data_IF_762313899458
#
_entry.id   IF_762313899458
#
_cell.length_a   1.000
_cell.length_b   1.000
_cell.length_c   1.000
_cell.angle_alpha   90.00
_cell.angle_beta   90.00
_cell.angle_gamma   90.00
#
_symmetry.space_group_name_H-M   'P 1'
#
loop_
_entity.id
_entity.type
_entity.pdbx_description
1 polymer ?
#
# COMPACT_ATOMS: atom_id res chain seq x y z
N UNK A 1 -32.09 -7.69 7.57
CA UNK A 1 -33.06 -6.56 7.80
C UNK A 1 -31.99 -5.19 7.79
N UNK A 2 -32.00 -4.40 7.50
CA UNK A 2 -30.98 -3.30 7.80
C UNK A 2 -31.82 -2.03 8.51
N UNK A 3 -31.23 -1.52 9.09
CA UNK A 3 -31.83 -0.11 9.98
C UNK A 3 -32.90 0.47 8.91
N UNK A 4 -32.01 1.19 8.12
CA UNK A 4 -33.29 1.91 6.95
C UNK A 4 -34.07 1.30 6.43
N UNK A 5 -34.10 -0.28 5.92
CA UNK A 5 -35.57 -0.95 5.74
C UNK A 5 -36.28 -1.18 6.96
N UNK A 6 -36.05 -0.73 7.82
CA UNK A 6 -36.68 -1.17 9.45
C UNK A 6 -37.52 0.11 9.32
N UNK A 7 -36.67 1.13 9.59
CA UNK A 7 -36.79 2.70 9.42
C UNK A 7 -37.97 3.11 8.71
N UNK A 8 -38.28 2.40 7.47
CA UNK A 8 -38.94 2.96 6.65
C UNK A 8 -40.31 2.12 6.41
N UNK A 9 -40.03 0.53 7.04
CA UNK A 9 -41.20 -0.27 6.98
C UNK A 9 -42.12 0.34 8.45
N UNK A 10 -41.30 0.59 9.37
CA UNK A 10 -42.41 1.94 10.38
C UNK A 10 -43.25 3.30 10.49
N UNK A 11 -42.11 3.53 9.73
CA UNK A 11 -42.73 4.97 9.22
C UNK A 11 -43.85 4.58 8.27
N UNK A 12 -43.99 3.77 7.38
CA UNK A 12 -45.04 3.50 6.24
C UNK A 12 -46.26 2.66 7.19
N UNK A 13 -46.12 1.75 8.21
CA UNK A 13 -46.98 1.15 9.12
C UNK A 13 -47.68 2.62 9.95
N UNK A 14 -46.68 3.30 10.59
CA UNK A 14 -47.19 4.34 11.31
C UNK A 14 -48.46 5.74 10.41
N UNK A 15 -48.30 5.22 8.64
CA UNK A 15 -48.82 6.29 8.12
C UNK A 15 -47.88 7.62 8.29
N UNK A 16 -46.94 7.62 7.99
CA UNK A 16 -46.02 9.39 7.76
C UNK A 16 -45.38 9.23 7.18
N UNK A 17 -45.65 10.59 6.33
CA UNK A 17 -44.90 11.24 5.29
C UNK A 17 -42.86 10.99 5.81
N UNK A 18 -42.50 11.05 4.73
CA UNK A 18 -40.74 11.86 5.24
C UNK A 18 -40.61 12.88 6.13
N UNK A 19 -41.40 14.23 5.57
CA UNK A 19 -41.91 15.17 5.96
C UNK A 19 -42.16 15.44 7.47
N UNK A 20 -43.48 14.38 7.69
CA UNK A 20 -44.08 14.75 9.05
C UNK A 20 -43.38 13.71 10.17
N UNK A 21 -42.38 12.83 9.82
CA UNK A 21 -41.30 12.16 10.41
C UNK A 21 -40.06 12.94 10.77
N UNK A 22 -40.27 13.95 10.02
CA UNK A 22 -39.07 14.92 10.12
C UNK A 22 -39.57 16.01 10.70
N UNK A 23 -40.40 16.58 11.04
CA UNK A 23 -41.62 17.51 11.58
C UNK A 23 -40.93 16.98 13.34
N UNK A 24 -41.75 15.54 13.90
CA UNK A 24 -42.13 15.00 14.84
C UNK A 24 -40.62 14.64 15.59
N UNK A 25 -39.87 14.35 14.75
CA UNK A 25 -38.32 13.80 15.23
C UNK A 25 -37.32 15.15 15.30
N UNK A 26 -37.55 15.81 14.75
CA UNK A 26 -36.54 17.19 14.57
C UNK A 26 -35.15 16.62 13.60
N UNK A 27 -35.49 15.86 12.66
CA UNK A 27 -34.39 14.85 12.16
C UNK A 27 -34.72 15.57 10.95
N UNK A 28 -33.89 16.04 10.15
CA UNK A 28 -33.68 16.47 8.21
C UNK A 28 -34.93 15.66 7.87
N UNK A 29 -35.41 16.16 6.98
CA UNK A 29 -36.15 15.00 5.37
C UNK A 29 -34.85 14.33 4.82
N UNK A 30 -34.10 15.25 4.57
CA UNK A 30 -32.70 14.75 3.70
C UNK A 30 -32.21 13.65 4.66
N UNK A 31 -31.81 13.70 5.78
CA UNK A 31 -31.07 12.54 6.61
C UNK A 31 -31.69 11.23 6.85
N UNK A 32 -33.46 11.55 7.10
CA UNK A 32 -34.21 10.36 7.12
C UNK A 32 -34.63 9.40 5.75
N UNK A 33 -34.14 9.88 4.41
CA UNK A 33 -34.27 9.65 2.93
C UNK A 33 -33.09 8.82 2.56
N UNK A 34 -31.74 9.68 3.13
CA UNK A 34 -30.47 8.83 3.12
C UNK A 34 -30.78 7.53 4.30
N UNK A 35 -31.01 7.67 5.50
CA UNK A 35 -31.17 6.33 6.05
C UNK A 35 -31.86 5.33 5.98
N UNK A 36 -32.88 5.35 4.97
CA UNK A 36 -34.19 4.68 4.47
C UNK A 36 -33.67 3.77 3.02
N UNK A 37 -32.57 4.79 2.27
CA UNK A 37 -31.86 4.59 1.18
C UNK A 37 -30.46 3.34 1.50
N UNK A 38 -30.10 3.11 2.68
CA UNK A 38 -29.26 2.77 2.89
C UNK A 38 -27.66 3.41 2.83
N UNK A 39 -27.88 4.91 3.04
CA UNK A 39 -27.10 6.07 2.15
C UNK A 39 -26.04 6.67 3.73
N UNK A 40 -26.76 6.39 4.58
CA UNK A 40 -26.81 6.89 5.69
C UNK A 40 -26.93 5.37 6.63
N UNK A 41 -26.15 4.41 7.52
CA UNK A 41 -26.26 3.14 7.32
C UNK A 41 -26.32 3.17 9.38
N UNK A 42 -25.39 4.43 9.57
CA UNK A 42 -25.46 4.02 11.02
C UNK A 42 -25.65 5.81 12.01
N UNK A 43 -27.03 6.08 12.22
CA UNK A 43 -27.66 6.97 12.82
C UNK A 43 -26.70 7.65 14.42
N UNK A 44 -26.49 8.25 14.49
CA UNK A 44 -26.14 9.17 15.66
C UNK A 44 -27.45 8.12 16.63
N UNK A 45 -26.87 7.94 18.17
CA UNK A 45 -27.84 7.60 19.45
C UNK A 45 -28.59 8.48 19.31
N UNK A 46 -28.59 9.86 19.83
CA UNK A 46 -29.39 10.73 19.81
C UNK A 46 -30.75 10.90 18.49
N UNK A 47 -30.00 10.87 17.16
CA UNK A 47 -31.36 10.64 16.36
C UNK A 47 -31.78 9.40 16.06
N UNK A 48 -30.97 8.24 16.38
CA UNK A 48 -32.16 6.91 17.19
C UNK A 48 -33.31 7.02 17.70
N UNK A 49 -32.77 7.49 19.17
CA UNK A 49 -33.93 7.62 20.03
C UNK A 49 -34.64 8.78 19.55
N UNK A 50 -34.77 9.76 18.99
CA UNK A 50 -35.60 10.78 18.12
C UNK A 50 -36.43 10.13 17.28
N UNK A 51 -36.25 9.59 16.77
CA UNK A 51 -36.83 8.76 15.73
C UNK A 51 -37.80 7.61 16.13
N UNK A 52 -37.12 6.84 17.12
CA UNK A 52 -38.20 5.77 18.03
C UNK A 52 -39.60 6.25 18.52
N UNK A 53 -38.88 7.90 19.18
CA UNK A 53 -40.06 8.26 20.04
C UNK A 53 -41.04 9.00 18.98
N UNK A 54 -40.55 9.40 17.77
CA UNK A 54 -41.40 9.99 16.82
C UNK A 54 -42.48 8.74 15.93
N UNK A 55 -41.80 7.53 16.12
CA UNK A 55 -42.35 6.77 15.50
C UNK A 55 -43.67 5.61 16.67
N UNK A 56 -43.22 6.08 18.09
CA UNK A 56 -44.09 5.66 18.90
C UNK A 56 -44.41 4.41 19.07
N UNK A 57 -43.25 3.50 18.73
CA UNK A 57 -42.86 2.14 18.66
C UNK A 57 -43.11 1.37 19.95
N UNK A 58 -43.33 0.02 20.13
CA UNK A 58 -43.18 -0.34 21.73
C UNK A 58 -42.00 -0.78 21.54
N UNK A 59 -41.69 -1.72 22.75
CA UNK A 59 -40.32 -1.52 23.67
C UNK A 59 -39.55 -2.86 22.69
N UNK A 60 -39.71 -3.65 22.04
CA UNK A 60 -39.56 -4.51 21.29
C UNK A 60 -39.12 -4.02 20.42
N UNK A 61 -39.50 -3.68 19.06
CA UNK A 61 -39.87 -2.84 18.26
C UNK A 61 -38.46 -1.73 18.25
N UNK A 62 -38.54 -0.86 19.56
CA UNK A 62 -37.49 -0.31 19.60
C UNK A 62 -35.66 -0.65 19.79
N UNK A 63 -36.16 -2.04 20.73
CA UNK A 63 -34.89 -2.71 20.78
C UNK A 63 -34.60 -3.22 19.51
N UNK A 64 -35.03 -3.79 18.78
CA UNK A 64 -34.59 -4.18 17.37
C UNK A 64 -34.33 -3.17 16.52
N UNK A 65 -34.56 -2.27 16.90
CA UNK A 65 -34.03 -0.82 15.79
C UNK A 65 -33.02 -0.25 16.23
N UNK A 66 -32.64 -0.04 18.09
CA UNK A 66 -31.80 0.12 18.86
C UNK A 66 -30.05 -1.18 18.12
N UNK A 67 -30.62 -2.23 18.41
CA UNK A 67 -29.91 -2.86 17.89
C UNK A 67 -29.45 -3.16 16.25
N UNK A 68 -30.27 -2.64 15.76
CA UNK A 68 -29.50 -2.47 14.17
C UNK A 68 -28.79 -1.58 14.19
N UNK A 69 -29.23 0.05 14.86
CA UNK A 69 -28.25 0.78 14.70
C UNK A 69 -26.66 1.24 15.34
N UNK A 70 -27.35 0.00 16.03
CA UNK A 70 -25.75 -0.51 17.24
C UNK A 70 -25.16 -1.34 16.18
N UNK A 71 -25.64 -2.12 15.20
CA UNK A 71 -25.04 -3.17 14.54
C UNK A 71 -24.46 -2.65 13.25
N UNK A 72 -25.15 -1.52 12.89
CA UNK A 72 -24.76 -0.95 11.41
C UNK A 72 -23.35 -0.19 11.60
N UNK A 73 -22.51 -0.35 10.38
CA UNK A 73 -20.82 0.04 11.01
C UNK A 73 -20.91 1.57 11.46
N UNK A 74 -20.53 2.35 12.36
CA UNK A 74 -19.96 3.55 11.83
C UNK A 74 -19.31 3.97 10.80
N UNK A 75 -20.01 4.21 9.88
CA UNK A 75 -19.03 4.74 8.34
C UNK A 75 -17.95 3.88 8.07
N UNK A 76 -18.09 3.74 6.78
CA UNK A 76 -16.94 2.67 6.24
C UNK A 76 -16.01 3.48 6.39
N UNK A 77 -15.07 3.07 6.76
CA UNK A 77 -13.84 3.71 7.01
C UNK A 77 -12.78 3.68 5.94
N UNK A 78 -12.49 4.66 5.36
CA UNK A 78 -11.93 4.70 4.04
C UNK A 78 -10.71 5.69 4.50
N UNK A 79 -9.30 5.61 4.27
CA UNK A 79 -8.78 5.83 4.26
C UNK A 79 -7.24 5.51 3.60
N UNK A 80 -7.78 4.61 2.23
CA UNK A 80 -6.62 5.13 1.23
C UNK A 80 -6.53 5.89 0.51
N UNK A 81 -4.96 5.89 0.29
CA UNK A 81 -4.82 7.18 -0.79
C UNK A 81 -5.23 7.34 -1.84
N UNK A 82 -4.85 8.27 -2.72
CA UNK A 82 -5.21 7.92 -4.15
C UNK A 82 -4.15 7.24 -4.69
N UNK A 83 -4.50 6.58 -5.70
CA UNK A 83 -3.95 5.63 -6.36
C UNK A 83 -3.55 6.40 -7.99
N UNK A 84 -2.04 6.34 -7.94
CA UNK A 84 -1.38 6.68 -9.18
C UNK A 84 -2.41 6.24 -10.44
N UNK A 85 -2.43 7.32 -11.38
CA UNK A 85 -3.16 7.08 -13.04
C UNK A 85 -2.52 5.92 -14.04
N UNK A 86 -1.48 6.13 -13.60
CA UNK A 86 -0.72 5.93 -14.86
C UNK A 86 0.35 4.46 -14.33
N UNK A 87 0.07 3.59 -13.93
CA UNK A 87 0.20 2.15 -13.15
C UNK A 87 0.25 1.34 -14.35
N UNK A 88 1.42 0.84 -14.99
CA UNK A 88 1.69 0.55 -16.34
C UNK A 88 2.14 -0.90 -15.81
N UNK A 89 2.33 -1.80 -16.94
CA UNK A 89 2.66 -3.18 -16.83
C UNK A 89 2.36 -4.08 -16.15
N UNK A 90 1.53 -3.89 -15.02
CA UNK A 90 1.27 -4.27 -13.69
C UNK A 90 -0.24 -5.68 -13.79
N UNK A 91 -0.69 -5.78 -14.51
CA UNK A 91 -1.80 -6.29 -14.74
C UNK A 91 -2.06 -7.86 -14.29
N UNK A 92 -1.11 -8.38 -14.71
CA UNK A 92 -0.79 -9.85 -13.80
C UNK A 92 -0.77 -9.78 -12.39
N UNK A 93 0.17 -9.23 -11.61
CA UNK A 93 -0.20 -8.82 -10.67
C UNK A 93 -1.21 -8.28 -9.76
N UNK A 94 -2.16 -7.50 -10.13
CA UNK A 94 -3.48 -6.76 -10.31
C UNK A 94 -4.34 -7.63 -9.98
N UNK A 95 -4.28 -8.57 -11.26
CA UNK A 95 -5.60 -9.67 -11.75
C UNK A 95 -5.22 -10.42 -10.27
N UNK A 96 -3.95 -11.30 -9.76
CA UNK A 96 -3.13 -11.72 -9.08
C UNK A 96 -4.00 -11.57 -7.86
N UNK A 97 -4.10 -10.04 -7.22
CA UNK A 97 -4.44 -9.12 -6.43
C UNK A 97 -5.73 -9.85 -6.41
N UNK A 98 -6.71 -9.11 -7.38
CA UNK A 98 -8.37 -8.91 -7.30
C UNK A 98 -8.97 -10.15 -7.23
N UNK A 99 -8.50 -11.46 -7.77
CA UNK A 99 -9.39 -12.58 -7.73
C UNK A 99 -8.76 -13.25 -6.86
N UNK A 100 -7.92 -13.29 -6.38
CA UNK A 100 -7.46 -13.97 -4.65
C UNK A 100 -8.51 -14.38 -3.74
N UNK A 101 -8.59 -15.49 -3.25
CA UNK A 101 -9.45 -15.88 -2.46
C UNK A 101 -8.55 -15.68 -0.80
N UNK A 102 -7.39 -16.00 -0.85
CA UNK A 102 -6.66 -15.97 0.00
C UNK A 102 -7.22 -14.39 0.60
N UNK A 103 -6.43 -14.37 2.27
CA UNK A 103 -7.05 -13.87 3.44
C UNK A 103 -5.28 -12.86 3.43
N UNK A 104 -4.39 -13.27 2.80
CA UNK A 104 -3.16 -12.49 3.32
C UNK A 104 -2.75 -12.59 2.05
N UNK A 105 -2.12 -11.41 1.09
CA UNK A 105 -1.39 -11.12 -0.25
C UNK A 105 -0.28 -10.47 0.20
N UNK A 106 1.12 -11.05 0.25
CA UNK A 106 2.27 -10.25 0.46
C UNK A 106 2.67 -9.83 -1.00
N UNK A 107 3.26 -8.34 -0.85
CA UNK A 107 3.68 -7.56 -2.40
C UNK A 107 4.87 -7.44 -1.88
N UNK A 108 6.04 -8.32 -2.31
CA UNK A 108 7.23 -7.97 -1.86
C UNK A 108 8.43 -7.68 -3.15
N UNK A 109 9.63 -7.25 -2.38
CA UNK A 109 10.64 -6.47 -3.34
C UNK A 109 11.27 -4.85 -3.48
N UNK A 110 12.16 -5.18 -4.29
CA UNK A 110 12.96 -3.75 -4.00
C UNK A 110 12.69 -2.62 -3.91
N UNK A 111 12.77 -1.02 -3.08
CA UNK A 111 12.75 0.10 -3.22
C UNK A 111 12.24 0.51 -4.29
N UNK A 112 11.45 1.25 -4.79
CA UNK A 112 10.69 1.91 -5.95
C UNK A 112 10.69 0.98 -7.24
N UNK A 113 10.13 -0.04 -6.70
CA UNK A 113 9.37 -1.13 -8.15
C UNK A 113 7.75 -0.94 -7.91
N UNK A 114 6.82 0.19 -6.96
CA UNK A 114 5.73 0.10 -7.51
C UNK A 114 4.89 -0.41 -6.44
N UNK A 115 5.43 -1.75 -5.31
CA UNK A 115 4.48 -2.16 -4.24
C UNK A 115 3.23 -1.35 -3.46
N UNK A 116 3.51 -0.13 -3.44
CA UNK A 116 2.68 0.88 -2.55
C UNK A 116 1.66 0.79 -3.42
N UNK A 117 2.22 1.25 -4.28
CA UNK A 117 0.92 2.02 -5.71
C UNK A 117 0.19 0.94 -5.99
N UNK A 118 0.99 -0.78 -6.22
CA UNK A 118 0.15 -1.73 -6.96
C UNK A 118 -0.79 -1.98 -5.72
N UNK A 119 -0.76 -2.29 -4.33
CA UNK A 119 -1.63 -2.67 -3.56
C UNK A 119 -2.79 -1.49 -3.40
N UNK A 120 -2.31 -0.13 -2.99
CA UNK A 120 -3.68 1.26 -3.53
C UNK A 120 -4.07 0.99 -4.76
N UNK A 121 -3.80 0.69 -5.83
CA UNK A 121 -4.49 0.24 -6.56
C UNK A 121 -5.46 -1.05 -6.88
N UNK A 122 -5.17 -2.21 -6.10
CA UNK A 122 -5.49 -3.42 -6.16
C UNK A 122 -6.80 -2.68 -4.83
N UNK A 123 -6.44 -2.21 -3.77
CA UNK A 123 -7.62 -1.95 -2.91
C UNK A 123 -8.68 -1.34 -3.72
N UNK A 124 -8.53 -0.62 -4.14
CA UNK A 124 -9.02 0.62 -4.95
C UNK A 124 -10.43 -0.01 -6.00
N UNK A 125 -9.83 -1.23 -6.66
CA UNK A 125 -10.52 -1.89 -7.44
C UNK A 125 -11.46 -2.86 -6.47
N UNK A 126 -11.04 -3.37 -5.71
CA UNK A 126 -11.53 -4.45 -4.71
C UNK A 126 -12.68 -3.59 -3.90
N UNK A 127 -12.79 -2.19 -4.06
CA UNK A 127 -13.96 -1.60 -3.24
C UNK A 127 -15.21 -1.91 -2.90
N UNK A 128 -15.93 -2.23 -3.67
CA UNK A 128 -17.36 -2.99 -3.87
C UNK A 128 -17.55 -4.55 -2.85
N UNK A 129 -16.36 -5.17 -2.49
CA UNK A 129 -16.12 -6.42 -2.28
C UNK A 129 -16.06 -6.05 -0.72
N UNK A 130 -15.53 -5.21 0.23
CA UNK A 130 -14.96 -4.52 1.07
C UNK A 130 -16.23 -3.42 1.60
N UNK A 131 -17.66 -3.72 1.77
CA UNK A 131 -18.41 -2.27 2.02
C UNK A 131 -18.13 -1.70 3.68
N UNK A 132 -17.42 -2.85 4.57
CA UNK A 132 -17.57 -1.97 5.86
C UNK A 132 -16.19 -1.26 6.20
N UNK A 133 -15.34 -0.86 4.93
CA UNK A 133 -14.30 0.09 4.88
C UNK A 133 -12.55 -0.70 4.25
N UNK A 134 -12.28 0.49 4.15
CA UNK A 134 -10.58 0.04 3.20
C UNK A 134 -9.99 0.82 4.25
N UNK A 135 -8.64 0.36 4.82
CA UNK A 135 -8.03 0.80 5.58
C UNK A 135 -6.69 0.65 5.27
N UNK A 136 -5.54 2.10 5.15
CA UNK A 136 -4.43 1.97 5.21
C UNK A 136 -3.41 2.74 5.77
N UNK A 137 -2.11 1.48 6.47
CA UNK A 137 -1.75 2.09 7.70
C UNK A 137 0.00 1.73 7.57
N UNK A 138 0.96 2.73 7.01
CA UNK A 138 2.32 2.75 7.29
C UNK A 138 2.74 2.04 8.42
N UNK A 139 3.14 0.89 8.26
CA UNK A 139 3.34 0.16 9.66
C UNK A 139 5.13 0.49 10.44
N UNK A 140 6.00 1.65 9.40
CA UNK A 140 7.00 2.07 9.78
C UNK A 140 6.73 3.40 10.83
N UNK A 141 5.58 4.11 11.12
CA UNK A 141 4.94 4.88 11.67
C UNK A 141 4.90 3.99 13.49
N UNK A 142 5.21 5.50 14.31
CA UNK A 142 4.89 4.83 15.40
C UNK A 142 3.64 4.13 16.12
N UNK A 143 3.06 3.33 16.34
CA UNK A 143 2.13 2.96 17.31
C UNK A 143 0.71 2.59 15.99
N UNK A 144 1.16 1.42 15.01
CA UNK A 144 -0.06 1.39 13.88
C UNK A 144 -0.91 0.65 14.48
N UNK A 145 -0.54 -0.32 15.68
CA UNK A 145 -2.26 -0.85 16.30
C UNK A 145 -2.90 0.12 16.39
N UNK A 146 -2.63 1.19 17.14
CA UNK A 146 -3.35 2.30 18.03
C UNK A 146 -3.94 3.36 16.73
N UNK A 147 -3.48 3.73 15.60
CA UNK A 147 -4.13 4.03 14.67
C UNK A 147 -5.07 3.30 13.94
N UNK A 148 -5.01 2.01 13.93
CA UNK A 148 -6.02 1.09 13.08
C UNK A 148 -7.21 0.99 14.36
N UNK A 149 -7.02 1.22 15.85
CA UNK A 149 -8.11 1.24 16.39
C UNK A 149 -8.96 2.75 16.32
N UNK A 150 -8.44 3.54 16.28
CA UNK A 150 -8.68 5.24 16.13
C UNK A 150 -9.59 5.54 14.58
N UNK A 151 -8.65 4.55 13.51
CA UNK A 151 -9.02 4.85 11.94
C UNK A 151 -10.84 3.57 12.54
N UNK A 152 -10.86 2.74 13.04
CA UNK A 152 -11.76 1.72 13.85
C UNK A 152 -12.80 2.63 14.22
N UNK A 153 -12.50 3.63 15.01
CA UNK A 153 -13.22 4.70 15.68
C UNK A 153 -13.31 4.59 17.19
N UNK A 154 -12.36 4.05 17.76
CA UNK A 154 -11.95 4.30 19.11
C UNK A 154 -11.28 5.58 19.41
N UNK A 155 -11.75 5.88 20.41
CA UNK A 155 -11.36 7.63 20.51
C UNK A 155 -9.75 6.92 21.79
N UNK A 156 -9.16 8.04 21.77
CA UNK A 156 -7.52 7.74 22.43
C UNK A 156 -7.92 6.92 23.85
N UNK A 157 -9.03 8.02 24.48
CA UNK A 157 -8.99 7.90 25.94
C UNK A 157 -9.95 6.17 26.15
N UNK A 158 -10.26 5.51 24.93
CA UNK A 158 -10.36 3.74 25.35
C UNK A 158 -9.17 3.05 24.53
N UNK A 159 -8.29 3.87 23.77
CA UNK A 159 -7.32 2.77 23.69
C UNK A 159 -7.08 2.49 24.94
N UNK A 160 -6.88 0.74 24.86
CA UNK A 160 -5.80 0.06 25.94
C UNK A 160 -4.44 0.31 26.08
N UNK A 161 -3.42 0.54 27.41
CA UNK A 161 -2.23 0.76 27.23
C UNK A 161 -1.51 -0.37 27.11
N UNK A 162 -1.98 -1.53 27.19
CA UNK A 162 -1.26 -2.63 26.82
C UNK A 162 -1.34 -3.64 26.06
N UNK A 163 -0.59 -4.11 25.09
CA UNK A 163 -0.57 -3.92 23.65
C UNK A 163 -1.42 -5.31 23.40
N UNK A 164 -1.53 -6.24 24.16
CA UNK A 164 -2.46 -7.12 24.73
C UNK A 164 -4.05 -6.95 24.75
N UNK A 165 -4.17 -6.26 25.32
CA UNK A 165 -5.26 -5.44 25.42
C UNK A 165 -6.09 -4.74 23.78
N UNK A 166 -4.99 -4.04 23.08
CA UNK A 166 -5.15 -3.16 21.92
C UNK A 166 -5.20 -4.27 21.06
N UNK A 167 -4.64 -5.46 20.94
CA UNK A 167 -4.76 -7.01 19.82
C UNK A 167 -6.10 -7.11 20.10
N UNK A 168 -6.14 -7.41 21.56
CA UNK A 168 -8.07 -7.98 21.88
C UNK A 168 -9.19 -7.43 21.10
N UNK A 169 -8.64 -5.89 21.23
CA UNK A 169 -9.84 -4.98 20.73
C UNK A 169 -10.18 -4.81 19.68
N UNK A 170 -8.68 -4.90 19.03
CA UNK A 170 -8.66 -4.91 17.59
C UNK A 170 -9.49 -6.03 16.63
N UNK A 171 -8.82 -7.40 17.18
CA UNK A 171 -9.60 -8.69 16.86
C UNK A 171 -11.50 -8.55 17.21
N UNK A 172 -12.10 -8.11 18.65
CA UNK A 172 -13.33 -7.65 18.26
C UNK A 172 -13.69 -6.95 17.19
N UNK A 173 -12.80 -5.56 16.95
CA UNK A 173 -13.74 -5.12 15.78
C UNK A 173 -13.85 -5.37 15.04
N UNK A 174 -12.67 -6.47 14.07
CA UNK A 174 -13.22 -7.17 12.73
C UNK A 174 -13.62 -7.88 12.76
N UNK A 175 -14.33 -8.78 14.01
CA UNK A 175 -15.03 -10.25 13.82
C UNK A 175 -16.17 -9.66 13.22
N UNK A 176 -16.71 -10.17 12.19
CA UNK A 176 -17.74 -10.73 11.09
C UNK A 176 -17.75 -9.15 10.11
N UNK A 177 -16.60 -8.92 10.04
CA UNK A 177 -16.65 -6.98 9.05
C UNK A 177 -16.00 -8.15 7.67
N UNK A 178 -16.41 -7.55 6.65
CA UNK A 178 -15.88 -7.48 5.44
C UNK A 178 -14.74 -6.17 5.08
N UNK A 179 -13.85 -5.72 5.56
CA UNK A 179 -12.46 -4.94 5.81
C UNK A 179 -11.80 -5.20 4.96
N UNK A 180 -10.60 -4.65 4.00
CA UNK A 180 -9.83 -4.69 3.40
C UNK A 180 -8.84 -3.71 3.94
N UNK A 181 -7.35 -4.36 4.24
CA UNK A 181 -6.58 -3.85 5.16
C UNK A 181 -5.23 -3.77 4.22
N UNK A 182 -4.43 -2.63 4.09
CA UNK A 182 -3.00 -2.47 3.11
C UNK A 182 -2.37 -2.26 4.48
N UNK A 183 -1.05 -3.08 4.70
CA UNK A 183 -0.07 -2.82 5.76
C UNK A 183 1.40 -2.07 4.65
N UNK A 184 1.52 -0.95 4.77
CA UNK A 184 2.61 -0.75 3.89
C UNK A 184 3.81 -0.50 4.64
N UNK A 185 5.29 -1.13 3.96
CA UNK A 185 6.21 -1.18 4.34
C UNK A 185 6.68 -2.08 5.90
N UNK A 186 5.78 -3.38 5.47
CA UNK A 186 6.05 -4.55 6.99
C UNK A 186 7.19 -5.23 6.79
N UNK A 187 8.06 -5.10 7.67
CA UNK A 187 9.36 -5.86 7.59
C UNK A 187 9.67 -7.08 8.72
N UNK A 188 8.84 -7.32 9.38
CA UNK A 188 8.89 -8.83 9.89
C UNK A 188 7.60 -9.69 10.06
N UNK A 189 7.50 -10.67 10.31
CA UNK A 189 6.28 -12.03 10.67
C UNK A 189 5.64 -11.64 11.74
N UNK A 190 6.24 -10.82 12.20
CA UNK A 190 5.40 -10.47 13.88
C UNK A 190 4.20 -9.36 13.45
N UNK A 191 4.82 -8.39 12.96
CA UNK A 191 3.91 -7.33 12.57
C UNK A 191 2.59 -7.88 11.67
N UNK A 192 2.76 -8.54 10.72
CA UNK A 192 2.31 -9.61 9.86
C UNK A 192 0.86 -10.19 11.35
N UNK A 193 1.67 -10.95 11.73
CA UNK A 193 0.80 -11.82 13.01
C UNK A 193 -0.21 -10.49 13.85
N UNK A 194 0.31 -9.60 14.18
CA UNK A 194 -0.07 -8.66 14.88
C UNK A 194 -1.29 -7.54 14.00
N UNK A 195 -0.70 -7.54 13.06
CA UNK A 195 -1.69 -6.39 12.53
C UNK A 195 -2.65 -7.06 11.10
N UNK A 196 -2.11 -7.90 11.04
CA UNK A 196 -2.86 -8.50 9.70
C UNK A 196 -4.69 -9.58 9.71
N UNK A 197 -5.77 -8.91 9.63
CA UNK A 197 -7.12 -8.77 9.49
C UNK A 197 -7.38 -10.50 9.05
N UNK A 198 -7.22 -11.61 10.84
CA UNK A 198 -7.40 -12.81 10.44
C UNK A 198 -9.07 -13.23 10.58
N UNK A 199 -9.85 -12.64 9.72
CA UNK A 199 -11.46 -12.83 9.35
C UNK A 199 -11.91 -13.06 8.07
N UNK A 200 -12.69 -13.78 8.28
CA UNK A 200 -13.15 -14.53 7.04
C UNK A 200 -13.74 -14.05 6.07
N UNK A 201 -14.16 -12.46 6.61
CA UNK A 201 -14.41 -11.29 5.38
C UNK A 201 -13.87 -10.36 4.77
N UNK A 202 -12.50 -10.67 5.42
CA UNK A 202 -11.44 -9.52 5.60
C UNK A 202 -10.19 -10.12 4.34
N UNK A 203 -9.57 -8.97 3.91
CA UNK A 203 -8.42 -9.38 3.21
C UNK A 203 -7.27 -8.03 3.21
N UNK A 204 -5.86 -8.76 3.37
CA UNK A 204 -5.03 -8.06 4.02
C UNK A 204 -3.75 -7.92 2.86
N UNK A 205 -3.67 -6.96 2.42
CA UNK A 205 -2.22 -6.57 1.86
C UNK A 205 -1.26 -5.72 2.00
N UNK A 206 -0.63 -6.73 2.43
CA UNK A 206 1.02 -6.50 2.85
C UNK A 206 1.99 -6.28 1.93
N UNK A 207 2.59 -4.42 2.28
CA UNK A 207 3.55 -4.50 1.08
C UNK A 207 4.81 -4.34 2.20
N UNK A 208 5.79 -5.40 1.44
CA UNK A 208 7.39 -5.64 2.11
C UNK A 208 8.66 -5.21 1.08
N UNK A 209 9.73 -4.83 1.72
CA UNK A 209 11.34 -5.51 1.01
C UNK A 209 11.42 -6.83 1.52
N UNK A 210 11.06 -7.74 2.37
CA UNK A 210 11.44 -8.75 2.72
C UNK A 210 10.22 -9.77 2.17
N UNK A 211 10.89 -10.53 2.05
CA UNK A 211 10.21 -11.78 1.86
C UNK A 211 9.48 -12.09 3.05
N UNK A 212 8.27 -12.07 3.30
CA UNK A 212 7.17 -12.29 4.55
C UNK A 212 6.42 -13.93 4.08
N UNK A 213 6.01 -14.98 4.66
CA UNK A 213 5.14 -15.87 4.78
C UNK A 213 3.55 -15.45 4.47
N UNK A 214 2.96 -16.15 3.36
CA UNK A 214 1.61 -15.78 3.05
C UNK A 214 1.62 -16.73 1.89
N UNK A 215 -0.12 -17.55 1.63
CA UNK A 215 -0.84 -18.13 0.71
C UNK A 215 0.02 -17.94 -0.75
N UNK A 216 -0.40 -16.36 -1.11
CA UNK A 216 -0.62 -15.68 -1.90
C UNK A 216 0.74 -14.43 -1.90
N UNK A 217 1.92 -14.68 -2.13
CA UNK A 217 2.92 -13.99 -2.79
C UNK A 217 3.38 -13.47 -3.87
N UNK A 218 3.22 -12.31 -3.89
CA UNK A 218 3.69 -11.28 -5.57
C UNK A 218 5.19 -11.02 -5.36
N UNK A 219 6.19 -11.37 -6.21
CA UNK A 219 7.39 -10.61 -6.34
C UNK A 219 7.35 -9.59 -7.15
N UNK A 220 7.78 -8.04 -6.79
CA UNK A 220 7.54 -7.23 -7.61
C UNK A 220 9.13 -6.90 -7.99
N UNK A 221 8.88 -7.10 -9.14
CA UNK A 221 10.19 -6.74 -9.85
C UNK A 221 10.42 -5.21 -10.91
N UNK A 222 11.36 -4.92 -11.39
CA UNK A 222 11.35 -3.53 -11.92
C UNK A 222 10.25 -3.64 -13.16
N UNK A 223 10.00 -2.75 -14.36
CA UNK A 223 8.93 -3.09 -15.45
C UNK A 223 9.40 -4.04 -16.69
N UNK A 224 9.10 -4.00 -17.72
CA UNK A 224 9.57 -4.79 -18.81
C UNK A 224 10.22 -3.47 -19.66
N UNK A 225 11.02 -3.34 -20.39
CA UNK A 225 11.72 -1.76 -21.12
C UNK A 225 10.51 -1.23 -21.73
N UNK A 226 9.05 -1.99 -22.31
CA UNK A 226 7.73 -1.69 -23.26
C UNK A 226 7.09 -0.94 -22.16
N UNK A 227 6.70 -1.51 -21.31
CA UNK A 227 6.37 -0.55 -19.81
C UNK A 227 6.91 0.33 -19.00
N UNK A 228 8.07 0.79 -19.11
CA UNK A 228 9.04 1.47 -18.59
C UNK A 228 9.46 2.41 -20.08
N UNK A 229 9.07 2.27 -20.69
CA UNK A 229 8.94 3.48 -21.93
C UNK A 229 7.56 3.66 -21.96
N UNK A 230 6.59 3.34 -21.88
CA UNK A 230 5.19 3.66 -21.49
C UNK A 230 4.93 4.65 -20.50
N UNK A 231 5.27 4.47 -19.51
CA UNK A 231 5.77 5.26 -18.43
C UNK A 231 6.43 6.20 -17.99
N UNK A 232 7.41 6.17 -19.60
CA UNK A 232 8.05 8.01 -19.72
C UNK A 232 7.27 8.49 -20.47
N UNK A 233 6.54 7.94 -21.94
CA UNK A 233 5.91 8.67 -22.29
C UNK A 233 4.42 9.22 -21.84
N UNK A 234 4.10 8.66 -20.60
CA UNK A 234 2.77 9.23 -19.88
C UNK A 234 2.95 10.81 -19.21
N UNK A 235 4.53 10.51 -18.49
CA UNK A 235 4.97 11.73 -18.57
C UNK A 235 5.42 12.69 -18.86
N UNK A 236 6.18 12.64 -20.17
CA UNK A 236 7.09 13.51 -20.91
C UNK A 236 5.80 13.95 -22.31
N UNK A 237 4.54 12.52 -22.57
CA UNK A 237 4.18 12.83 -23.42
C UNK A 237 4.47 12.34 -24.72
N UNK A 238 3.70 11.28 -25.41
CA UNK A 238 4.27 10.42 -26.34
C UNK A 238 4.66 10.94 -27.53
N UNK A 239 5.15 12.12 -27.78
CA UNK A 239 5.28 13.07 -28.88
C UNK A 239 6.97 13.07 -29.13
N UNK A 240 7.23 13.34 -27.42
CA UNK A 240 8.39 13.45 -27.28
C UNK A 240 9.46 11.84 -27.66
N UNK A 241 8.63 10.69 -26.88
CA UNK A 241 9.16 9.07 -27.06
C UNK A 241 9.35 8.98 -28.55
N UNK A 242 8.43 9.58 -29.20
CA UNK A 242 8.26 8.96 -30.68
C UNK A 242 9.45 9.47 -31.15
N UNK A 243 9.62 10.75 -30.89
CA UNK A 243 10.81 12.10 -31.55
C UNK A 243 12.42 11.15 -31.45
N UNK A 244 12.52 10.44 -30.53
CA UNK A 244 13.75 9.32 -30.68
C UNK A 244 13.40 8.38 -29.40
N UNK A 245 12.63 6.89 -30.24
CA UNK A 245 12.56 6.08 -29.26
C UNK A 245 13.77 4.95 -29.21
N UNK A 246 14.74 5.65 -29.37
CA UNK A 246 16.31 4.79 -29.00
C UNK A 246 16.71 4.90 -28.04
N UNK A 247 16.97 6.96 -27.80
CA UNK A 247 17.05 6.92 -26.98
C UNK A 247 16.14 7.33 -25.17
N UNK A 248 15.07 7.15 -25.87
CA UNK A 248 14.01 6.80 -24.80
C UNK A 248 14.58 5.81 -24.12
N UNK A 249 14.78 4.81 -25.35
CA UNK A 249 14.99 3.17 -24.56
C UNK A 249 16.11 2.80 -23.46
N UNK A 250 17.24 3.83 -24.06
CA UNK A 250 18.46 3.70 -22.85
C UNK A 250 18.28 4.62 -22.11
N UNK A 251 17.65 5.68 -21.77
CA UNK A 251 17.26 6.07 -20.50
C UNK A 251 16.17 5.20 -19.79
N UNK A 252 15.53 4.62 -20.32
CA UNK A 252 14.99 3.56 -19.05
C UNK A 252 15.85 2.63 -18.50
N UNK A 253 16.51 1.81 -19.38
CA UNK A 253 18.22 1.06 -19.07
C UNK A 253 18.53 1.44 -18.22
N UNK A 254 19.01 2.71 -18.25
CA UNK A 254 19.86 3.99 -17.28
C UNK A 254 19.41 3.58 -16.29
N UNK A 255 17.80 3.85 -15.86
CA UNK A 255 17.08 3.72 -15.11
C UNK A 255 16.73 2.32 -14.17
N UNK A 256 16.93 1.80 -14.63
CA UNK A 256 17.25 -0.04 -14.27
C UNK A 256 16.10 -0.49 -14.29
N UNK A 257 15.02 -0.07 -15.63
CA UNK A 257 13.49 0.12 -15.15
C UNK A 257 13.09 -0.06 -14.25
N UNK A 258 13.26 0.64 -13.41
CA UNK A 258 12.72 0.98 -11.93
C UNK A 258 11.79 2.22 -12.07
N UNK A 259 10.20 1.92 -11.48
CA UNK A 259 9.27 2.74 -11.91
C UNK A 259 9.55 4.07 -11.36
N UNK A 260 10.33 3.60 -9.98
CA UNK A 260 10.48 5.13 -8.83
C UNK A 260 11.75 6.21 -9.78
N UNK A 261 12.99 5.85 -10.81
CA UNK A 261 13.80 5.99 -11.04
C UNK A 261 13.43 6.47 -12.83
N UNK A 262 12.43 5.83 -13.73
CA UNK A 262 11.83 6.80 -14.88
C UNK A 262 10.70 7.47 -14.43
N UNK A 263 10.23 7.84 -12.97
CA UNK A 263 9.30 8.84 -12.94
C UNK A 263 9.95 9.93 -12.69
N UNK A 264 10.88 9.74 -11.75
CA UNK A 264 12.22 10.82 -11.63
C UNK A 264 13.08 11.61 -12.77
N UNK A 265 13.42 10.75 -13.38
CA UNK A 265 13.68 11.20 -14.95
C UNK A 265 12.58 11.84 -16.09
N UNK A 266 11.70 11.47 -15.78
CA UNK A 266 10.15 11.76 -16.42
C UNK A 266 10.03 13.26 -16.24
N UNK A 267 9.73 13.51 -14.58
CA UNK A 267 9.40 14.48 -13.71
C UNK A 267 10.15 15.74 -14.50
N UNK A 268 11.95 15.15 -14.00
CA UNK A 268 13.16 15.97 -14.39
C UNK A 268 12.60 16.35 -16.31
N UNK A 269 12.37 15.92 -17.10
CA UNK A 269 12.34 16.29 -18.55
C UNK A 269 11.27 16.97 -18.39
N UNK A 270 9.77 16.69 -17.59
CA UNK A 270 8.65 17.29 -18.06
C UNK A 270 8.63 19.11 -17.58
N UNK A 271 9.40 19.06 -16.20
CA UNK A 271 9.88 20.48 -15.92
C UNK A 271 11.28 21.05 -17.07
N UNK A 272 11.69 20.28 -17.97
CA UNK A 272 12.27 21.03 -18.69
C UNK A 272 11.77 20.43 -20.05
N UNK A 273 10.90 21.05 -20.70
CA UNK A 273 10.20 20.73 -21.64
C UNK A 273 11.58 21.20 -23.34
N UNK A 274 12.54 21.71 -23.13
CA UNK A 274 13.34 22.45 -24.29
C UNK A 274 14.23 21.23 -24.23
N UNK A 275 14.72 20.30 -22.80
CA UNK A 275 15.88 19.37 -23.19
C UNK A 275 15.06 17.99 -24.13
N UNK A 276 16.45 17.88 -24.76
CA UNK A 276 16.17 16.94 -25.25
C UNK A 276 16.33 15.65 -24.48
N UNK A 277 15.80 14.38 -24.54
CA UNK A 277 16.06 12.77 -24.13
C UNK A 277 17.43 12.79 -23.94
N UNK A 278 18.11 12.79 -25.04
CA UNK A 278 19.59 12.48 -24.66
C UNK A 278 20.43 13.33 -24.16
N UNK A 279 20.05 14.32 -23.56
CA UNK A 279 20.71 15.39 -22.63
C UNK A 279 21.17 15.05 -21.07
N UNK A 280 19.41 14.42 -20.92
CA UNK A 280 19.43 13.41 -19.65
C UNK A 280 20.00 12.59 -19.38
N UNK A 281 20.35 11.61 -20.71
CA UNK A 281 20.75 10.42 -20.73
C UNK A 281 22.46 10.49 -20.51
N UNK A 282 23.47 11.49 -21.17
CA UNK A 282 24.48 12.37 -20.63
C UNK A 282 24.40 12.44 -19.95
N UNK A 283 23.36 13.32 -18.74
CA UNK A 283 23.71 13.59 -17.39
C UNK A 283 23.76 12.53 -16.51
N UNK A 284 23.09 11.19 -16.59
CA UNK A 284 22.90 10.11 -16.22
C UNK A 284 24.29 9.52 -16.31
N UNK A 285 24.82 9.42 -17.17
CA UNK A 285 25.88 8.99 -17.32
C UNK A 285 27.09 9.25 -16.65
N UNK A 286 27.54 10.94 -17.06
CA UNK A 286 28.23 11.54 -16.27
C UNK A 286 27.71 11.32 -14.50
N UNK A 287 27.22 11.85 -14.35
CA UNK A 287 26.77 12.12 -12.51
C UNK A 287 26.42 10.92 -12.02
N UNK A 288 25.84 9.61 -12.46
CA UNK A 288 24.79 8.15 -12.38
C UNK A 288 23.54 9.02 -11.35
N UNK A 289 23.51 8.59 -10.07
CA UNK A 289 22.39 8.59 -9.37
C UNK A 289 22.28 10.25 -8.89
N UNK A 290 23.41 11.43 -8.71
CA UNK A 290 23.06 12.81 -8.52
C UNK A 290 22.26 13.21 -9.81
N UNK A 291 22.04 12.52 -10.96
CA UNK A 291 21.09 12.68 -11.78
C UNK A 291 19.86 12.62 -11.75
N UNK A 292 19.41 11.72 -10.59
CA UNK A 292 18.25 11.11 -10.47
C UNK A 292 17.32 11.30 -9.16
N UNK A 293 17.66 12.92 -9.02
CA UNK A 293 16.50 13.61 -8.08
C UNK A 293 15.61 14.61 -8.63
N UNK A 294 14.39 14.72 -7.89
CA UNK A 294 13.55 15.14 -8.77
C UNK A 294 12.22 15.66 -7.44
N UNK A 295 12.18 17.22 -7.23
CA UNK A 295 11.78 17.42 -5.50
C UNK A 295 11.96 16.41 -4.44
N UNK A 296 11.12 16.21 -3.88
CA UNK A 296 11.09 15.04 -2.77
C UNK A 296 11.64 13.61 -3.41
N UNK A 297 11.46 13.30 -4.37
CA UNK A 297 11.64 12.10 -5.19
C UNK A 297 13.38 11.89 -5.56
N UNK A 298 13.96 10.76 -4.77
CA UNK A 298 14.81 10.55 -4.40
C UNK A 298 15.37 8.75 -4.87
N UNK A 299 16.41 8.31 -5.67
CA UNK A 299 16.81 7.02 -5.76
C UNK A 299 17.42 6.82 -4.61
N UNK A 300 18.31 7.39 -4.52
CA UNK A 300 19.38 6.93 -3.50
C UNK A 300 18.75 6.95 -1.90
N UNK A 301 17.62 7.90 -1.56
CA UNK A 301 17.08 7.92 -0.30
C UNK A 301 16.48 6.66 -0.35
N UNK A 302 16.00 5.71 -1.31
CA UNK A 302 15.20 4.85 -1.46
C UNK A 302 16.17 3.77 -1.21
N UNK A 303 17.53 3.65 -1.79
CA UNK A 303 18.20 2.46 -1.20
C UNK A 303 19.18 2.79 -0.13
N UNK A 304 19.10 3.74 0.42
CA UNK A 304 19.33 4.31 1.60
C UNK A 304 18.58 3.29 3.05
N UNK A 305 17.17 3.86 2.71
CA UNK A 305 16.53 3.26 3.88
C UNK A 305 16.50 1.71 3.57
N UNK A 306 16.48 1.26 2.26
CA UNK A 306 16.78 -0.41 2.67
C UNK A 306 18.11 -0.91 3.08
N UNK A 307 19.06 -0.70 2.81
CA UNK A 307 20.31 -0.53 3.80
C UNK A 307 20.44 -0.37 5.33
N UNK A 308 19.54 0.43 5.44
CA UNK A 308 19.83 0.63 6.84
C UNK A 308 18.93 0.06 8.06
N UNK A 309 18.51 -1.20 7.61
CA UNK A 309 17.74 -2.16 8.28
C UNK A 309 18.70 -3.31 7.86
N UNK A 310 19.53 -3.23 7.22
CA UNK A 310 20.38 -4.53 7.22
C UNK A 310 21.84 -4.68 8.46
N UNK A 311 22.02 -5.87 8.74
CA UNK A 311 23.36 -6.41 9.83
C UNK A 311 24.55 -5.46 8.94
N UNK A 312 25.27 -5.30 9.84
CA UNK A 312 26.66 -4.42 9.59
C UNK A 312 27.78 -5.61 8.78
N UNK A 313 27.83 -6.65 8.66
CA UNK A 313 28.33 -7.91 7.77
C UNK A 313 27.29 -7.18 6.20
N UNK A 314 26.20 -7.22 6.07
CA UNK A 314 25.71 -7.12 4.65
C UNK A 314 25.61 -5.57 4.30
N UNK A 315 25.81 -4.47 5.07
CA UNK A 315 26.45 -3.19 4.72
C UNK A 315 27.76 -3.09 4.47
N UNK A 316 28.54 -4.37 5.10
CA UNK A 316 30.26 -4.21 4.66
C UNK A 316 30.43 -4.52 3.19
N UNK A 317 29.54 -5.99 2.88
CA UNK A 317 29.70 -6.57 1.58
C UNK A 317 28.96 -5.73 0.58
N UNK A 318 27.93 -5.16 0.81
CA UNK A 318 27.56 -3.94 -0.18
C UNK A 318 28.17 -3.28 -0.72
N UNK A 319 29.13 -2.40 0.32
CA UNK A 319 29.82 -1.43 0.18
C UNK A 319 31.10 -2.07 -0.81
N UNK A 320 31.83 -2.79 -0.35
CA UNK A 320 32.54 -3.37 -1.28
C UNK A 320 32.56 -4.11 -2.80
N UNK A 321 31.18 -4.66 -3.08
CA UNK A 321 30.30 -4.88 -4.14
C UNK A 321 30.34 -3.52 -5.18
N UNK A 322 30.52 -2.38 -4.51
CA UNK A 322 30.39 -1.56 -5.38
C UNK A 322 31.27 -1.32 -6.53
N UNK A 323 32.87 -1.87 -5.82
CA UNK A 323 34.02 -1.59 -6.33
C UNK A 323 33.98 -2.61 -8.16
N UNK A 324 33.61 -3.74 -7.88
CA UNK A 324 33.12 -4.90 -9.08
C UNK A 324 32.78 -4.32 -10.06
N UNK A 325 33.92 -4.20 -11.25
CA UNK A 325 33.58 -4.61 -12.56
C UNK A 325 33.11 -5.54 -13.27
N UNK A 326 32.68 -6.70 -12.44
CA UNK A 326 31.81 -7.41 -12.93
C UNK A 326 30.17 -7.32 -12.80
N UNK A 327 29.55 -8.31 -13.40
CA UNK A 327 27.62 -8.64 -13.04
C UNK A 327 27.76 -9.55 -12.06
N UNK A 328 28.08 -10.76 -11.73
CA UNK A 328 27.75 -11.47 -11.01
C UNK A 328 28.36 -11.80 -9.98
N UNK A 329 28.04 -12.25 -8.38
CA UNK A 329 28.87 -12.41 -7.32
C UNK A 329 28.35 -13.67 -7.04
N UNK A 330 29.74 -14.56 -6.24
CA UNK A 330 29.22 -15.71 -5.60
C UNK A 330 29.72 -15.36 -4.05
N UNK A 331 29.71 -16.37 -3.34
CA UNK A 331 29.52 -16.32 -1.85
C UNK A 331 31.39 -16.22 -1.79
N UNK A 332 32.07 -17.24 -2.32
CA UNK A 332 33.12 -16.97 -2.23
C UNK A 332 33.55 -15.91 -2.68
N UNK A 333 33.25 -14.87 -3.91
CA UNK A 333 34.11 -13.79 -4.15
C UNK A 333 33.43 -12.96 -3.08
N UNK A 334 32.26 -12.73 -2.61
CA UNK A 334 31.53 -11.62 -1.06
C UNK A 334 33.18 -12.41 -0.33
N UNK A 335 32.94 -13.52 0.18
CA UNK A 335 33.63 -13.59 1.44
C UNK A 335 35.42 -13.01 1.33
N UNK A 336 35.94 -12.88 0.29
CA UNK A 336 36.99 -12.64 -0.23
C UNK A 336 37.21 -11.04 -0.58
N UNK A 337 36.60 -10.41 -0.98
CA UNK A 337 36.62 -8.59 -1.07
C UNK A 337 35.76 -7.93 0.40
N UNK A 338 35.28 -9.11 0.97
CA UNK A 338 34.81 -8.52 2.31
C UNK A 338 35.73 -8.87 3.09
N UNK A 339 36.95 -9.75 3.63
CA UNK A 339 37.75 -10.19 4.58
C UNK A 339 36.84 -10.91 5.33
N UNK A 340 35.89 -12.07 5.18
CA UNK A 340 34.74 -12.54 5.99
C UNK A 340 35.16 -14.28 5.88
N UNK A 341 33.98 -15.19 6.79
CA UNK A 341 33.75 -16.55 5.96
C UNK A 341 32.89 -16.58 4.93
N UNK A 342 32.91 -17.55 3.96
CA UNK A 342 31.99 -17.39 2.97
C UNK A 342 30.40 -17.98 3.52
N UNK A 343 30.26 -18.44 4.59
CA UNK A 343 29.07 -18.68 4.96
C UNK A 343 27.97 -17.45 5.79
N UNK A 344 29.11 -16.89 5.98
CA UNK A 344 29.09 -15.44 6.51
C UNK A 344 28.53 -14.47 5.43
N UNK A 345 29.05 -14.69 4.04
CA UNK A 345 29.21 -13.50 3.12
C UNK A 345 27.67 -14.03 2.51
N UNK A 346 27.47 -15.59 2.40
CA UNK A 346 26.12 -16.02 1.64
C UNK A 346 25.33 -15.43 2.45
N UNK A 347 25.11 -15.32 3.67
CA UNK A 347 23.88 -14.47 4.73
C UNK A 347 23.76 -12.91 3.97
N UNK A 348 25.12 -12.75 3.77
CA UNK A 348 24.42 -11.27 3.61
C UNK A 348 24.28 -11.27 2.27
N UNK A 349 24.56 -11.60 1.05
CA UNK A 349 24.01 -12.32 0.09
C UNK A 349 22.56 -12.02 -0.27
N UNK A 350 22.58 -13.39 1.04
CA UNK A 350 20.76 -13.63 0.84
C UNK A 350 19.90 -12.03 1.80
N UNK A 351 20.60 -11.11 2.74
CA UNK A 351 20.41 -10.39 2.93
C UNK A 351 19.43 -9.36 2.36
N UNK A 352 20.84 -9.21 1.83
CA UNK A 352 20.76 -7.95 0.46
C UNK A 352 19.51 -8.70 -0.81
N UNK A 353 19.60 -9.51 -1.02
CA UNK A 353 19.01 -9.91 -2.13
C UNK A 353 17.11 -10.15 -1.57
N UNK A 354 17.41 -10.20 -0.57
CA UNK A 354 15.76 -9.76 0.43
C UNK A 354 15.23 -8.43 0.66
N UNK A 355 16.17 -7.85 0.85
CA UNK A 355 15.96 -5.80 0.67
C UNK A 355 15.51 -5.82 -0.81
N UNK A 356 16.21 -6.62 -2.00
CA UNK A 356 16.12 -6.16 -3.33
C UNK A 356 17.11 -5.38 -3.61
N UNK A 357 18.18 -5.16 -3.27
CA UNK A 357 19.50 -5.22 -3.00
C UNK A 357 20.20 -5.34 -4.59
N UNK A 358 20.32 -6.65 -4.54
CA UNK A 358 20.41 -7.82 -5.18
C UNK A 358 19.40 -8.48 -5.90
N UNK A 359 19.68 -9.11 -7.16
CA UNK A 359 19.39 -9.89 -8.21
C UNK A 359 19.65 -11.32 -7.98
N UNK A 360 19.00 -12.43 -6.69
CA UNK A 360 18.97 -13.78 -6.97
C UNK A 360 18.83 -14.72 -8.19
N UNK A 361 19.56 -15.33 -9.03
CA UNK A 361 19.25 -16.20 -10.08
C UNK A 361 19.92 -17.41 -9.54
N UNK A 362 19.41 -18.75 -9.88
CA UNK A 362 20.30 -20.25 -10.32
C UNK A 362 21.65 -19.79 -10.44
N UNK A 363 22.44 -18.82 -11.18
CA UNK A 363 23.66 -18.50 -11.24
C UNK A 363 24.47 -17.93 -9.89
N UNK A 364 23.83 -17.19 -9.26
CA UNK A 364 24.58 -16.22 -8.07
C UNK A 364 23.70 -15.12 -8.04
N UNK A 365 24.28 -14.19 -7.76
CA UNK A 365 23.77 -12.83 -7.00
C UNK A 365 24.21 -11.64 -8.34
N UNK A 366 23.77 -10.71 -8.81
CA UNK A 366 23.52 -9.61 -9.48
C UNK A 366 23.58 -8.12 -9.08
N UNK A 367 24.02 -6.99 -9.04
CA UNK A 367 23.60 -5.69 -8.92
C UNK A 367 23.57 -4.92 -10.17
N UNK A 368 22.13 -4.47 -10.41
CA UNK A 368 21.91 -3.71 -11.40
C UNK A 368 22.47 -2.66 -11.31
N UNK A 369 22.58 -1.51 -12.65
CA UNK A 369 23.17 -0.29 -12.73
C UNK A 369 23.25 0.85 -11.57
N UNK A 370 22.10 1.00 -11.24
CA UNK A 370 21.84 2.07 -10.13
C UNK A 370 22.26 1.60 -8.76
N UNK A 371 22.20 0.27 -8.54
CA UNK A 371 22.28 0.01 -7.33
C UNK A 371 23.86 -0.46 -6.73
N UNK A 372 24.63 -1.06 -8.15
CA UNK A 372 25.84 -0.68 -8.43
C UNK A 372 26.36 0.38 -8.27
N UNK A 373 25.83 1.83 -8.86
CA UNK A 373 26.32 3.23 -8.55
C UNK A 373 26.15 3.31 -7.15
N UNK A 374 25.17 3.32 -6.29
CA UNK A 374 25.02 3.56 -5.22
C UNK A 374 26.05 3.11 -4.09
N UNK A 375 26.42 1.56 -4.20
CA UNK A 375 27.39 0.84 -3.60
C UNK A 375 28.57 1.74 -3.73
N UNK A 376 29.18 1.67 -5.09
CA UNK A 376 29.83 2.71 -5.38
C UNK A 376 30.31 3.97 -4.62
N UNK A 377 29.11 4.80 -4.62
CA UNK A 377 29.01 5.89 -3.68
C UNK A 377 29.28 5.82 -2.46
N UNK A 378 29.59 4.69 -1.59
CA UNK A 378 29.09 4.39 0.05
C UNK A 378 30.80 3.86 -0.10
N UNK A 379 31.48 3.37 -0.96
CA UNK A 379 32.46 3.05 -1.14
C UNK A 379 33.99 3.57 -0.47
#
# INVERSE_FOLDING_TARGET
MTFGAMLLHHRKSAGLSQEELSERSGVSVRAISDMERGRARSPQRRTTEALLDALGLDEQSREELRGLARKAPRHPVWSLPPYVADLVGRDAELTTITTTHDRLVVVHGAAGTGKTSLAVKAAHLLESRFPDGQLFIEVESDAPLERLLRDLGISAEHVPEDANGQTRLYRSLLAGKRLLLVLDGVSTEEEVRTLAADEPGCLTIVTSRRRLNACTRIRLGGLTEEAAVELLASIIGPQRVDADPQTARELVRLCGMSPLAVRIAGNRLASRPRWPVRHLVELIEERRLAALTAGDLDVRGAFEVSLAHLPETARLVFRRLGRLAGTRVTPELAAELAGIGVIEAQRALEDLADVGLLDADDAGYSLHGLVRAFADSLA
#
